data_IF_052856989188
#
_entry.id   IF_052856989188
#
_cell.length_a   1.000
_cell.length_b   1.000
_cell.length_c   1.000
_cell.angle_alpha   90.00
_cell.angle_beta   90.00
_cell.angle_gamma   90.00
#
_symmetry.space_group_name_H-M   'P 1'
#
loop_
_entity.id
_entity.type
_entity.pdbx_description
1 polymer ?
#
# COMPACT_ATOMS: atom_id res chain seq x y z
N UNK A 1 10.08 15.41 5.49
CA UNK A 1 9.61 15.07 4.14
C UNK A 1 10.52 14.17 3.31
N UNK A 2 10.53 13.29 2.84
CA UNK A 2 11.47 12.78 1.99
C UNK A 2 11.15 13.10 0.45
N UNK A 3 12.04 14.41 0.12
CA UNK A 3 12.56 14.55 -1.27
C UNK A 3 13.24 13.59 -1.74
N UNK A 4 12.64 12.19 -2.47
CA UNK A 4 12.54 11.22 -3.18
C UNK A 4 13.54 12.39 -4.79
N UNK A 5 15.11 12.08 -4.09
CA UNK A 5 15.97 12.44 -5.39
C UNK A 5 15.58 11.45 -6.73
N UNK A 6 15.39 12.71 -7.58
CA UNK A 6 15.65 11.99 -9.28
C UNK A 6 14.22 11.87 -9.98
N UNK A 7 12.97 11.75 -9.00
CA UNK A 7 11.57 11.74 -9.27
C UNK A 7 11.01 13.00 -10.61
N UNK A 8 12.08 13.98 -10.07
CA UNK A 8 11.24 15.54 -11.13
C UNK A 8 12.40 15.52 -12.65
N UNK A 9 12.73 13.94 -13.17
CA UNK A 9 13.61 13.60 -14.27
C UNK A 9 14.58 14.48 -14.37
N UNK A 10 15.05 14.79 -15.81
CA UNK A 10 15.93 15.44 -16.41
C UNK A 10 15.74 15.64 -17.81
N UNK A 11 16.08 16.70 -18.15
CA UNK A 11 15.61 17.16 -19.97
C UNK A 11 17.64 17.47 -20.48
N UNK A 12 17.43 16.67 -21.79
CA UNK A 12 18.68 16.62 -22.65
C UNK A 12 18.22 16.82 -24.28
N UNK A 13 18.78 17.13 -25.08
CA UNK A 13 18.99 16.99 -26.23
C UNK A 13 20.09 16.23 -26.51
N UNK A 14 19.91 14.97 -27.79
CA UNK A 14 20.70 13.70 -28.14
C UNK A 14 21.84 14.30 -28.84
N UNK A 15 21.86 15.04 -29.75
CA UNK A 15 23.34 15.17 -30.53
C UNK A 15 23.65 17.02 -30.31
N UNK A 16 23.36 17.21 -28.84
CA UNK A 16 23.64 18.70 -28.53
C UNK A 16 24.57 18.95 -27.40
N UNK A 17 25.89 18.60 -27.15
CA UNK A 17 26.38 18.95 -25.87
C UNK A 17 26.75 20.28 -25.43
N UNK A 18 25.97 21.15 -25.25
CA UNK A 18 26.38 22.65 -25.32
C UNK A 18 24.89 23.73 -24.93
N UNK A 19 24.92 24.77 -25.47
CA UNK A 19 23.61 25.64 -24.94
C UNK A 19 22.68 25.12 -25.80
N UNK A 20 21.42 25.30 -24.92
CA UNK A 20 19.82 24.56 -25.36
C UNK A 20 19.75 25.02 -26.44
N UNK A 21 19.64 24.84 -27.97
CA UNK A 21 19.15 24.89 -29.46
C UNK A 21 17.48 24.52 -29.32
N UNK A 22 16.46 25.67 -29.72
CA UNK A 22 15.36 25.95 -29.87
C UNK A 22 15.00 24.88 -30.92
N UNK A 23 15.66 24.65 -32.08
CA UNK A 23 15.43 24.12 -33.32
C UNK A 23 15.50 22.24 -32.95
N UNK A 24 16.31 21.61 -31.56
CA UNK A 24 16.35 20.72 -31.87
C UNK A 24 15.55 19.80 -30.68
N UNK A 25 15.36 18.51 -31.03
CA UNK A 25 14.48 18.50 -30.41
C UNK A 25 14.65 17.39 -29.12
N UNK A 26 13.59 17.81 -28.02
CA UNK A 26 14.37 17.61 -26.58
C UNK A 26 14.08 16.46 -25.90
N UNK A 27 13.83 16.14 -24.89
CA UNK A 27 13.68 14.40 -24.30
C UNK A 27 14.09 14.33 -22.95
N UNK A 28 13.02 13.94 -22.22
CA UNK A 28 13.06 13.98 -20.94
C UNK A 28 13.63 12.61 -20.73
N UNK A 29 14.03 12.57 -19.27
CA UNK A 29 14.35 11.26 -18.24
C UNK A 29 13.76 11.26 -16.87
N UNK A 30 13.13 10.14 -17.07
CA UNK A 30 12.63 10.26 -15.74
C UNK A 30 12.73 8.36 -14.69
N UNK A 31 13.03 8.63 -13.40
CA UNK A 31 12.54 7.01 -12.80
C UNK A 31 11.15 6.30 -12.61
N UNK A 32 11.01 5.54 -12.81
CA UNK A 32 9.48 4.98 -12.88
C UNK A 32 9.41 3.78 -11.74
N UNK A 33 8.56 3.99 -10.61
CA UNK A 33 8.74 2.84 -9.74
C UNK A 33 7.79 1.45 -10.46
N UNK A 34 8.07 0.71 -10.87
CA UNK A 34 7.35 -0.85 -10.82
C UNK A 34 6.81 -1.61 -9.84
N UNK A 35 6.01 -2.38 -10.04
CA UNK A 35 4.68 -2.85 -8.85
C UNK A 35 5.90 -4.26 -8.50
N UNK A 36 7.06 -4.60 -9.02
CA UNK A 36 8.19 -5.39 -8.67
C UNK A 36 8.62 -4.84 -7.22
N UNK A 37 8.95 -3.50 -7.16
CA UNK A 37 9.92 -2.68 -6.01
C UNK A 37 11.20 -2.29 -7.14
N UNK A 38 11.15 -2.57 -8.07
CA UNK A 38 12.24 -2.12 -9.05
C UNK A 38 12.26 -0.36 -9.75
N UNK A 39 12.86 0.15 -9.78
CA UNK A 39 13.02 1.38 -10.40
C UNK A 39 13.43 1.13 -11.84
N UNK A 40 12.25 1.42 -13.14
CA UNK A 40 12.73 1.81 -14.31
C UNK A 40 13.25 2.83 -15.13
N UNK A 41 14.43 3.13 -15.80
CA UNK A 41 14.40 4.54 -15.95
C UNK A 41 13.37 4.61 -17.32
N UNK A 42 13.15 5.24 -17.89
CA UNK A 42 11.84 5.95 -18.79
C UNK A 42 12.79 6.94 -19.87
N UNK A 43 12.56 6.87 -21.26
CA UNK A 43 12.69 8.54 -21.74
C UNK A 43 11.79 9.12 -22.90
N UNK A 44 10.86 9.90 -22.84
CA UNK A 44 10.41 10.41 -23.99
C UNK A 44 10.66 11.43 -24.12
N UNK A 45 10.12 11.62 -25.89
CA UNK A 45 9.92 12.72 -26.38
C UNK A 45 9.63 14.02 -25.85
N UNK A 46 9.49 15.46 -25.72
CA UNK A 46 9.46 16.39 -25.33
C UNK A 46 8.89 17.57 -26.92
N UNK A 47 9.34 16.97 -27.74
CA UNK A 47 9.32 17.67 -29.23
C UNK A 47 10.08 19.34 -28.90
N UNK A 48 10.15 20.15 -30.19
CA UNK A 48 11.12 21.18 -29.99
C UNK A 48 10.57 21.93 -28.48
N UNK A 49 11.25 22.47 -27.94
CA UNK A 49 10.88 23.51 -26.57
C UNK A 49 12.15 24.89 -26.71
N UNK A 50 11.16 25.58 -26.99
CA UNK A 50 12.02 26.98 -26.85
C UNK A 50 13.73 27.21 -26.21
N UNK A 51 13.41 26.57 -24.74
CA UNK A 51 14.41 26.87 -23.77
C UNK A 51 14.72 25.28 -22.75
N UNK A 52 15.34 25.61 -22.50
CA UNK A 52 15.69 24.16 -21.16
C UNK A 52 14.47 24.11 -20.15
N UNK A 53 13.97 25.15 -19.69
CA UNK A 53 12.84 25.76 -18.78
C UNK A 53 11.55 25.11 -19.33
N UNK A 54 11.37 25.27 -20.62
CA UNK A 54 10.14 24.75 -21.02
C UNK A 54 10.26 23.04 -21.65
N UNK A 55 11.19 22.90 -21.92
CA UNK A 55 11.10 21.46 -21.80
C UNK A 55 10.87 20.71 -20.53
N UNK A 56 11.77 21.30 -19.31
CA UNK A 56 11.41 20.99 -17.94
C UNK A 56 9.44 21.23 -17.62
N UNK A 57 9.24 22.31 -18.41
CA UNK A 57 8.03 22.11 -17.31
C UNK A 57 6.90 21.18 -18.34
N UNK A 58 7.11 20.96 -19.70
CA UNK A 58 6.80 20.08 -20.36
C UNK A 58 6.68 18.37 -19.90
N UNK A 59 8.50 17.96 -19.38
CA UNK A 59 8.51 16.80 -18.91
C UNK A 59 7.75 16.76 -17.60
N UNK A 60 7.23 17.85 -16.76
CA UNK A 60 6.60 17.98 -15.41
C UNK A 60 5.37 17.28 -15.39
N UNK A 61 4.48 18.52 -16.85
CA UNK A 61 3.22 17.87 -17.06
C UNK A 61 3.11 16.48 -17.89
N UNK A 62 4.10 15.94 -18.26
CA UNK A 62 4.34 14.71 -18.65
C UNK A 62 4.72 13.87 -17.81
N UNK A 63 5.13 13.87 -16.79
CA UNK A 63 5.22 13.28 -15.91
C UNK A 63 3.59 13.07 -14.76
N UNK A 64 3.17 14.20 -14.68
CA UNK A 64 1.51 14.30 -13.73
C UNK A 64 0.73 13.41 -14.74
N UNK A 65 0.54 13.94 -16.34
CA UNK A 65 -0.33 13.48 -16.46
C UNK A 65 -0.26 11.60 -16.81
N UNK A 66 0.95 11.28 -17.19
CA UNK A 66 1.13 9.44 -17.37
C UNK A 66 0.58 9.02 -15.72
N UNK A 67 0.69 9.73 -14.91
CA UNK A 67 0.45 9.08 -13.52
C UNK A 67 1.40 8.62 -13.10
N UNK A 68 2.71 8.63 -13.41
CA UNK A 68 4.17 8.07 -13.02
C UNK A 68 4.48 8.22 -11.52
N UNK A 69 3.60 9.06 -11.13
CA UNK A 69 3.83 9.49 -9.43
C UNK A 69 2.09 9.42 -9.14
N UNK A 70 1.48 8.85 -9.51
CA UNK A 70 0.04 8.64 -8.88
C UNK A 70 0.48 8.52 -7.07
N UNK A 71 0.48 9.11 -6.53
CA UNK A 71 0.30 9.33 -5.24
C UNK A 71 -1.21 8.26 -4.94
N UNK A 72 -1.73 8.18 -5.79
CA UNK A 72 -2.51 7.14 -5.98
C UNK A 72 -2.23 6.27 -5.85
N UNK A 73 -1.50 5.69 -5.40
CA UNK A 73 -1.40 3.97 -4.90
C UNK A 73 -0.99 3.93 -3.21
N UNK A 74 -1.43 5.35 -2.19
CA UNK A 74 -1.68 5.26 -1.03
C UNK A 74 -2.61 5.12 -0.57
N UNK A 75 -4.09 4.72 -0.91
CA UNK A 75 -5.41 4.31 -0.67
C UNK A 75 -5.69 3.52 -1.89
N UNK A 76 -5.48 2.77 -2.42
CA UNK A 76 -6.39 1.56 -3.41
C UNK A 76 -8.01 1.64 -2.80
N UNK A 77 -8.88 2.13 -3.12
CA UNK A 77 -10.44 2.46 -2.74
C UNK A 77 -10.29 1.01 -3.09
N UNK A 78 -10.78 0.01 -2.09
CA UNK A 78 -11.36 -1.73 -1.64
C UNK A 78 -12.76 -1.04 -2.95
N UNK A 79 -12.69 -1.65 -4.32
CA UNK A 79 -14.05 -2.15 -5.15
C UNK A 79 -15.06 -3.05 -4.43
N UNK A 80 -16.28 -3.24 -4.94
CA UNK A 80 -17.22 -4.22 -4.60
C UNK A 80 -16.43 -5.31 -5.07
N UNK A 81 -15.68 -6.26 -4.14
CA UNK A 81 -15.07 -7.69 -4.69
C UNK A 81 -13.93 -7.56 -4.34
N UNK A 82 -12.98 -6.44 -3.43
CA UNK A 82 -11.68 -6.38 -3.09
C UNK A 82 -12.13 -7.72 -1.88
N UNK A 83 -11.15 -8.92 -1.86
CA UNK A 83 -10.73 -10.38 -1.28
C UNK A 83 -9.72 -9.17 0.16
N UNK A 84 -10.11 -9.97 1.08
CA UNK A 84 -9.60 -9.86 2.78
C UNK A 84 -7.97 -10.42 2.36
N UNK A 85 -7.32 -10.85 1.30
CA UNK A 85 -5.43 -11.22 0.74
C UNK A 85 -5.33 -9.94 -0.28
N UNK A 86 -6.06 -9.20 -0.65
CA UNK A 86 -6.09 -8.01 -1.59
C UNK A 86 -5.87 -7.01 -0.51
N UNK A 87 -6.39 -6.70 0.41
CA UNK A 87 -6.56 -5.72 1.27
C UNK A 87 -5.87 -5.62 2.34
N UNK A 88 -5.22 -6.85 2.88
CA UNK A 88 -3.92 -6.90 3.44
C UNK A 88 -2.63 -6.79 3.22
N UNK A 89 -2.25 -7.30 2.20
CA UNK A 89 -1.00 -6.97 1.40
C UNK A 89 -1.01 -5.18 0.97
N UNK A 90 -2.25 -4.88 0.55
CA UNK A 90 -2.43 -3.08 0.65
C UNK A 90 -1.93 -2.74 1.89
N UNK A 91 -2.94 -2.70 3.18
CA UNK A 91 -2.35 -2.63 4.49
C UNK A 91 -1.19 -2.84 4.91
N UNK A 92 -0.30 -3.99 4.67
CA UNK A 92 1.22 -4.09 4.55
C UNK A 92 2.05 -2.63 3.83
N UNK A 93 1.99 -3.12 3.13
CA UNK A 93 2.74 -2.05 1.97
C UNK A 93 2.73 -0.65 2.55
N UNK A 94 1.31 0.01 3.12
CA UNK A 94 0.94 1.10 4.09
C UNK A 94 1.76 1.35 5.04
N UNK A 95 1.87 0.29 5.87
CA UNK A 95 2.60 0.02 7.17
C UNK A 95 4.07 0.93 6.82
N UNK A 96 5.25 -0.01 6.20
CA UNK A 96 6.09 0.65 5.23
C UNK A 96 6.64 2.48 4.98
N UNK A 97 5.31 2.92 4.53
CA UNK A 97 5.24 4.24 3.78
C UNK A 97 4.63 5.12 5.06
N UNK A 98 3.90 5.04 6.06
CA UNK A 98 3.22 5.96 6.73
C UNK A 98 3.98 6.39 7.46
N UNK A 99 3.99 7.69 7.37
CA UNK A 99 4.53 9.32 8.20
C UNK A 99 3.92 9.61 9.46
N UNK A 100 2.64 9.12 10.03
CA UNK A 100 2.30 9.25 11.25
C UNK A 100 2.39 7.71 12.20
N UNK A 101 3.72 7.76 12.79
CA UNK A 101 3.96 7.24 13.96
C UNK A 101 4.87 6.07 13.07
N UNK A 102 5.78 5.97 11.93
CA UNK A 102 5.87 5.14 11.89
C UNK A 102 6.57 3.47 12.43
N UNK A 103 5.96 2.25 11.88
CA UNK A 103 6.13 0.92 12.62
C UNK A 103 7.49 0.32 12.94
N UNK A 104 8.43 -0.14 13.68
CA UNK A 104 9.84 -0.80 13.58
C UNK A 104 9.63 -2.22 12.65
N UNK A 105 10.32 -2.47 11.71
CA UNK A 105 10.08 -3.31 10.85
C UNK A 105 9.93 -4.82 11.56
N UNK A 106 10.40 -5.23 13.00
CA UNK A 106 10.07 -6.11 13.11
C UNK A 106 8.82 -6.06 13.80
N UNK A 107 7.88 -4.98 13.94
CA UNK A 107 6.54 -5.57 14.22
C UNK A 107 5.40 -5.86 12.68
N UNK A 108 6.25 -4.95 11.39
CA UNK A 108 5.23 -5.44 10.48
C UNK A 108 5.67 -7.03 10.04
N UNK A 109 6.96 -7.48 10.18
CA UNK A 109 7.74 -8.91 10.00
C UNK A 109 6.65 -10.30 11.12
N UNK A 110 5.98 -9.42 12.34
CA UNK A 110 5.37 -10.18 13.02
C UNK A 110 3.84 -9.91 12.33
N UNK A 111 3.24 -9.36 12.07
CA UNK A 111 2.61 -9.04 11.56
C UNK A 111 2.08 -9.85 10.20
N UNK A 112 3.16 -10.19 9.04
CA UNK A 112 3.13 -9.92 7.97
C UNK A 112 3.17 -11.89 8.55
N UNK A 113 3.94 -12.41 9.21
CA UNK A 113 3.96 -13.88 9.08
C UNK A 113 2.59 -14.34 9.90
N UNK A 114 2.09 -13.46 10.73
CA UNK A 114 0.46 -13.40 11.29
C UNK A 114 -0.68 -14.18 10.10
N UNK A 115 -0.12 -12.55 9.29
CA UNK A 115 -0.90 -12.91 7.77
C UNK A 115 -0.84 -14.76 6.95
N UNK A 116 0.41 -14.33 7.17
CA UNK A 116 0.90 -15.75 6.43
C UNK A 116 0.24 -17.01 6.89
N UNK A 117 0.67 -17.25 8.04
CA UNK A 117 0.45 -18.68 8.90
C UNK A 117 -0.62 -18.84 9.41
N UNK A 118 -1.19 -17.80 9.59
CA UNK A 118 -2.53 -18.27 9.92
C UNK A 118 -3.79 -17.46 9.52
N UNK A 119 -4.25 -16.37 8.80
CA UNK A 119 -5.10 -15.18 8.47
C UNK A 119 -5.16 -15.80 7.15
N UNK A 120 -4.19 -15.79 5.81
CA UNK A 120 -4.66 -15.54 4.78
C UNK A 120 -5.38 -16.92 4.36
N UNK A 121 -4.84 -18.40 5.17
CA UNK A 121 -5.37 -19.76 4.35
C UNK A 121 -6.68 -20.05 4.96
N UNK A 122 -6.88 -19.45 5.87
CA UNK A 122 -8.28 -19.21 6.41
C UNK A 122 -9.85 -18.07 5.81
N UNK A 123 -9.12 -16.40 5.56
CA UNK A 123 -9.90 -15.93 5.30
C UNK A 123 -9.40 -14.91 3.86
N UNK A 124 -8.25 -15.16 3.59
CA UNK A 124 -7.82 -14.53 2.64
C UNK A 124 -8.87 -14.47 0.93
N UNK A 125 -9.51 -15.48 1.09
CA UNK A 125 -10.50 -15.62 -0.41
C UNK A 125 -11.83 -15.20 -0.10
N UNK A 126 -12.20 -14.95 1.14
CA UNK A 126 -13.43 -13.97 1.40
C UNK A 126 -13.27 -12.53 1.20
N UNK A 127 -14.26 -12.10 0.62
CA UNK A 127 -14.77 -10.45 0.76
C UNK A 127 -14.33 -9.79 1.63
N UNK A 128 -13.97 -8.57 1.95
CA UNK A 128 -13.37 -7.65 3.41
C UNK A 128 -15.28 -7.67 3.77
N UNK A 129 -15.96 -7.28 3.13
CA UNK A 129 -17.49 -7.06 3.58
C UNK A 129 -17.72 -8.43 3.83
N UNK A 130 -16.80 -9.66 3.82
CA UNK A 130 -17.50 -10.54 4.51
C UNK A 130 -17.13 -11.14 5.61
N UNK A 131 -15.83 -10.45 6.30
CA UNK A 131 -15.19 -10.79 7.02
C UNK A 131 -16.10 -10.23 8.76
N UNK A 132 -16.74 -10.54 8.96
CA UNK A 132 -17.38 -10.27 10.71
C UNK A 132 -17.39 -10.75 11.33
N UNK A 133 -17.96 -10.78 12.45
CA UNK A 133 -17.90 -11.42 13.70
C UNK A 133 -18.32 -12.63 13.86
N UNK A 134 -19.15 -13.39 12.74
CA UNK A 134 -19.52 -15.11 12.40
C UNK A 134 -18.21 -15.11 12.02
N UNK A 135 -17.57 -14.65 11.01
CA UNK A 135 -16.42 -15.14 10.14
C UNK A 135 -15.35 -15.10 11.34
N UNK A 136 -14.86 -14.06 12.23
CA UNK A 136 -14.03 -14.38 13.43
C UNK A 136 -13.95 -15.53 14.45
N UNK A 137 -15.88 -15.48 14.67
CA UNK A 137 -15.90 -16.41 15.60
C UNK A 137 -15.26 -17.66 15.25
N UNK A 138 -15.78 -18.87 13.71
CA UNK A 138 -15.84 -19.68 13.25
C UNK A 138 -13.53 -19.71 13.17
N UNK A 139 -13.32 -18.46 13.11
CA UNK A 139 -11.54 -18.04 13.33
C UNK A 139 -11.29 -18.62 13.87
N UNK A 140 -11.63 -18.22 15.19
CA UNK A 140 -11.23 -18.09 16.71
C UNK A 140 -11.38 -19.92 17.07
N UNK A 141 -12.50 -20.19 16.71
CA UNK A 141 -12.18 -22.12 16.98
C UNK A 141 -11.57 -23.07 16.21
N UNK A 142 -10.92 -22.08 15.08
CA UNK A 142 -9.79 -22.69 14.76
C UNK A 142 -8.54 -22.59 15.02
N UNK A 143 -8.29 -21.45 15.36
CA UNK A 143 -7.24 -21.19 16.40
C UNK A 143 -6.74 -21.65 17.55
N UNK A 144 -7.93 -21.81 18.36
CA UNK A 144 -8.21 -22.92 19.69
C UNK A 144 -7.75 -24.12 19.20
N UNK A 145 -8.54 -24.81 18.24
CA UNK A 145 -8.18 -26.40 17.61
C UNK A 145 -6.94 -25.90 17.72
N UNK A 146 -5.79 -25.61 16.57
CA UNK A 146 -4.77 -25.12 17.25
C UNK A 146 -3.85 -25.30 18.20
N UNK A 147 -4.36 -25.36 18.62
CA UNK A 147 -3.71 -25.13 20.32
C UNK A 147 -2.83 -23.80 20.41
N UNK A 148 -3.52 -22.97 20.13
CA UNK A 148 -2.82 -21.48 20.06
C UNK A 148 -2.83 -20.71 21.80
N UNK A 149 -1.81 -20.42 22.36
CA UNK A 149 -2.12 -19.90 23.74
C UNK A 149 -3.57 -18.53 23.16
N UNK A 150 -4.08 -17.85 24.91
CA UNK A 150 -5.05 -17.01 24.42
C UNK A 150 -4.45 -15.60 23.83
N UNK A 151 -3.51 -15.62 24.32
CA UNK A 151 -2.96 -14.04 24.18
C UNK A 151 -2.30 -13.83 22.74
N UNK A 152 -1.95 -15.56 21.64
CA UNK A 152 -2.20 -15.61 20.58
C UNK A 152 -2.99 -14.87 19.82
N UNK A 153 -4.25 -15.96 20.32
CA UNK A 153 -5.62 -15.83 20.07
C UNK A 153 -6.01 -14.53 19.43
N UNK A 154 -5.95 -13.43 20.59
CA UNK A 154 -5.90 -11.85 20.55
C UNK A 154 -5.28 -11.12 19.37
N UNK A 155 -4.25 -11.61 19.75
CA UNK A 155 -3.62 -10.48 18.84
C UNK A 155 -3.35 -11.27 17.33
N UNK A 156 -4.03 -12.42 17.16
CA UNK A 156 -4.06 -12.57 15.51
C UNK A 156 -5.08 -12.13 15.04
N UNK A 157 -5.92 -12.14 15.82
CA UNK A 157 -7.83 -11.77 15.87
C UNK A 157 -7.21 -9.97 15.58
N UNK A 158 -6.62 -9.53 15.85
CA UNK A 158 -6.43 -7.97 15.72
C UNK A 158 -5.80 -7.30 15.06
N UNK A 159 -4.81 -8.37 14.15
CA UNK A 159 -4.38 -8.18 13.02
C UNK A 159 -5.10 -8.31 11.79
N UNK A 160 -6.60 -9.22 12.21
CA UNK A 160 -7.72 -8.87 11.06
C UNK A 160 -8.56 -8.03 11.21
N UNK A 161 -8.93 -7.47 12.26
CA UNK A 161 -9.55 -6.30 12.45
C UNK A 161 -8.87 -5.13 12.17
N UNK A 162 -6.93 -4.79 11.68
CA UNK A 162 -6.36 -3.73 11.68
C UNK A 162 -7.12 -3.92 10.06
N UNK A 163 -6.69 -5.03 9.19
CA UNK A 163 -7.06 -4.95 7.90
C UNK A 163 -8.10 -4.76 7.71
N UNK A 164 -9.25 -5.00 8.19
CA UNK A 164 -10.24 -4.69 8.11
C UNK A 164 -10.71 -3.00 7.85
N UNK A 165 -10.15 -2.74 9.07
CA UNK A 165 -10.19 -1.03 9.60
C UNK A 165 -9.53 -0.09 8.35
N UNK A 166 -8.54 -0.84 8.01
CA UNK A 166 -7.52 -0.10 6.62
C UNK A 166 -8.42 -0.17 5.90
N UNK A 167 -9.17 -0.27 5.26
CA UNK A 167 -10.36 -0.28 4.21
C UNK A 167 -11.21 1.02 4.27
N UNK A 168 -10.60 1.83 3.62
CA UNK A 168 -11.15 3.21 3.61
C UNK A 168 -11.24 4.23 2.52
N UNK A 169 -12.63 4.80 2.23
CA UNK A 169 -12.46 5.90 1.13
C UNK A 169 -11.11 6.58 0.76
N UNK A 170 -11.82 7.62 -0.02
CA UNK A 170 -10.90 8.41 -0.46
C UNK A 170 -10.66 9.92 0.73
N UNK A 171 -11.94 9.85 1.55
CA UNK A 171 -12.00 11.05 2.69
C UNK A 171 -11.30 10.33 3.79
N UNK A 172 -11.14 8.94 3.86
CA UNK A 172 -10.76 7.75 5.23
C UNK A 172 -11.75 7.18 5.63
N UNK A 173 -13.04 7.48 5.29
CA UNK A 173 -14.09 7.10 6.23
C UNK A 173 -14.43 5.25 5.69
N UNK A 174 -14.08 4.56 6.84
CA UNK A 174 -14.73 3.14 7.12
C UNK A 174 -15.35 2.67 5.83
N UNK A 175 -15.00 2.00 4.75
CA UNK A 175 -16.01 1.86 3.88
C UNK A 175 -17.00 0.28 4.33
N UNK A 176 -16.33 -0.72 5.62
CA UNK A 176 -17.36 -1.42 5.97
C UNK A 176 -17.17 -1.22 7.50
N UNK A 177 -17.80 -0.51 8.27
CA UNK A 177 -17.61 0.06 9.47
C UNK A 177 -17.92 -1.59 9.95
N UNK A 178 -17.17 -1.88 11.30
CA UNK A 178 -18.15 -3.14 12.32
C UNK A 178 -17.88 -2.72 13.63
N UNK A 179 -19.31 -3.02 14.55
CA UNK A 179 -18.93 -3.43 15.70
C UNK A 179 -18.19 -4.62 15.97
N UNK A 180 -17.27 -4.70 16.96
CA UNK A 180 -17.00 -6.02 16.89
C UNK A 180 -17.27 -6.84 18.71
N UNK A 181 -17.75 -7.53 18.39
CA UNK A 181 -18.36 -8.63 19.66
C UNK A 181 -17.64 -9.33 20.53
N UNK A 182 -16.49 -9.44 20.97
CA UNK A 182 -15.93 -10.66 21.40
C UNK A 182 -16.89 -11.58 22.41
N UNK A 183 -17.25 -11.17 23.05
CA UNK A 183 -18.00 -12.30 23.65
C UNK A 183 -18.74 -13.43 22.47
N UNK A 184 -19.60 -12.74 21.64
CA UNK A 184 -20.35 -13.82 20.45
C UNK A 184 -18.71 -14.30 19.89
N UNK A 185 -17.73 -13.88 19.35
CA UNK A 185 -16.37 -14.25 18.62
C UNK A 185 -15.72 -15.17 19.39
N UNK A 186 -16.61 -15.57 20.77
CA UNK A 186 -15.42 -16.32 21.69
C UNK A 186 -13.72 -16.06 21.93
N UNK A 187 -13.80 -14.81 22.24
CA UNK A 187 -12.43 -13.98 22.13
C UNK A 187 -12.06 -14.72 23.24
N UNK A 188 -10.81 -15.41 23.78
CA UNK A 188 -10.66 -16.06 25.02
C UNK A 188 -9.58 -14.61 26.19
N UNK A 189 -10.08 -14.96 26.98
CA UNK A 189 -9.76 -13.90 28.02
C UNK A 189 -8.54 -14.01 28.29
N UNK A 190 -7.63 -12.64 28.28
CA UNK A 190 -6.07 -12.82 28.55
C UNK A 190 -6.31 -12.78 30.25
N UNK A 191 -6.60 -13.55 30.82
CA UNK A 191 -5.56 -13.69 32.48
C UNK A 191 -4.48 -13.70 32.48
N UNK A 192 -3.82 -11.99 33.33
CA UNK A 192 -2.45 -12.11 33.71
C UNK A 192 -2.16 -13.03 34.83
N UNK A 193 -1.28 -13.82 34.40
CA UNK A 193 -0.97 -14.70 36.15
C UNK A 193 -0.21 -13.31 36.80
N UNK A 194 -0.46 -13.57 37.72
CA UNK A 194 0.11 -12.37 39.07
C UNK A 194 1.86 -12.86 39.69
#
# INVERSE_FOLDING_TARGET
MLNRTGQQGNVYQAHQRGKWNPRSSAYGRFWVDVPSGERKRRTVSLGLCATERVARLRLREYIERAGVCSKRRFHQIPAPGTTFRQQAEWWIESLSTRRRRPLKPATIYGWQHCLDRWILPNLGNKLVSEVGNGALRQFVEILSAAGLAPKTIVNVVTVVKFVVTSAVDEEGDQIHPRVWNYEFMQLPLVVKEN
#
